data_IF_529760608470
#
_entry.id   IF_529760608470
#
_cell.length_a   1.000
_cell.length_b   1.000
_cell.length_c   1.000
_cell.angle_alpha   90.00
_cell.angle_beta   90.00
_cell.angle_gamma   90.00
#
_symmetry.space_group_name_H-M   'P 1'
#
loop_
_entity.id
_entity.type
_entity.pdbx_description
1 polymer ?
#
# COMPACT_ATOMS: atom_id res chain seq x y z
N UNK A 1 7.67 12.98 -6.23
CA UNK A 1 6.50 13.86 -6.15
C UNK A 1 5.21 13.63 -5.85
N UNK A 2 4.31 14.16 -5.28
CA UNK A 2 3.45 13.45 -5.33
C UNK A 2 2.60 12.65 -6.39
N UNK A 3 1.94 12.01 -6.28
CA UNK A 3 0.81 10.83 -7.41
C UNK A 3 -0.15 11.62 -7.67
N UNK A 4 -1.22 11.75 -8.11
CA UNK A 4 -2.32 12.49 -8.38
C UNK A 4 -3.49 11.66 -8.80
N UNK A 5 -4.72 11.35 -8.45
CA UNK A 5 -5.54 10.42 -8.58
C UNK A 5 -6.11 10.60 -10.29
N UNK A 6 -6.15 9.17 -10.22
CA UNK A 6 -6.29 9.05 -11.48
C UNK A 6 -5.10 8.75 -12.81
N UNK A 7 -3.47 9.20 -12.19
CA UNK A 7 -2.40 9.07 -13.26
C UNK A 7 -2.08 7.54 -12.36
N UNK A 8 -1.43 7.43 -13.69
CA UNK A 8 -0.71 6.06 -14.28
C UNK A 8 0.55 5.85 -13.47
N UNK A 9 1.16 5.53 -12.21
CA UNK A 9 2.44 4.84 -12.54
C UNK A 9 3.21 3.65 -12.44
N UNK A 10 4.53 3.80 -13.05
CA UNK A 10 4.96 2.52 -13.17
C UNK A 10 5.96 1.92 -11.58
N UNK A 11 5.64 0.79 -11.14
CA UNK A 11 6.54 0.36 -10.19
C UNK A 11 7.60 0.11 -10.78
N UNK A 12 8.73 -0.31 -9.86
CA UNK A 12 10.32 -0.59 -9.94
C UNK A 12 10.56 -1.71 -8.80
N UNK A 13 11.07 -3.05 -9.10
CA UNK A 13 12.10 -3.20 -8.11
C UNK A 13 13.14 -2.92 -7.63
N UNK A 14 13.59 -2.76 -6.61
CA UNK A 14 14.43 -2.44 -6.59
C UNK A 14 15.61 -2.97 -6.18
N UNK A 15 15.34 -4.17 -6.11
CA UNK A 15 16.76 -5.19 -6.32
C UNK A 15 17.19 -5.49 -7.57
N UNK A 16 16.56 -5.40 -8.61
CA UNK A 16 17.22 -5.00 -10.00
C UNK A 16 17.01 -4.11 -11.23
N UNK A 17 16.24 -3.11 -10.22
CA UNK A 17 15.78 -2.42 -11.30
C UNK A 17 14.69 -2.54 -12.44
N UNK A 18 14.11 -3.93 -12.37
CA UNK A 18 13.07 -4.32 -13.17
C UNK A 18 11.66 -3.48 -13.19
N UNK A 19 10.91 -3.48 -14.55
CA UNK A 19 10.17 -2.76 -14.53
C UNK A 19 9.04 -3.28 -13.88
N UNK A 20 8.25 -2.91 -12.59
CA UNK A 20 7.72 -3.77 -11.86
C UNK A 20 5.42 -3.28 -12.39
N UNK A 21 4.54 -3.43 -11.37
CA UNK A 21 3.48 -3.47 -12.41
C UNK A 21 2.96 -1.69 -12.58
N UNK A 22 2.22 -1.76 -13.70
CA UNK A 22 1.43 -0.40 -14.05
C UNK A 22 0.45 -0.39 -12.96
N UNK A 23 -0.11 0.99 -12.15
CA UNK A 23 -1.22 1.00 -11.45
C UNK A 23 -1.78 2.38 -11.60
N UNK A 24 -2.61 2.22 -11.67
CA UNK A 24 -3.75 3.74 -11.61
C UNK A 24 -4.20 4.37 -10.49
N UNK A 25 -3.25 5.55 -9.72
CA UNK A 25 -3.99 5.98 -8.63
C UNK A 25 -5.41 6.07 -8.31
N UNK A 26 -6.19 5.56 -7.36
CA UNK A 26 -7.35 5.80 -6.85
C UNK A 26 -7.75 7.39 -6.39
N UNK A 27 -6.13 7.67 -5.76
CA UNK A 27 -6.49 8.84 -4.47
C UNK A 27 -4.99 9.46 -4.95
N UNK A 28 -4.90 10.75 -4.54
CA UNK A 28 -4.13 11.65 -4.11
C UNK A 28 -3.11 10.84 -3.33
N UNK A 29 -1.70 10.82 -3.54
CA UNK A 29 -0.56 9.90 -2.93
C UNK A 29 0.32 10.87 -2.48
N UNK A 30 0.60 11.36 -1.53
CA UNK A 30 1.96 12.09 -0.99
C UNK A 30 3.16 11.40 -1.06
N UNK A 31 4.03 11.41 -1.87
CA UNK A 31 5.52 11.41 -1.43
C UNK A 31 6.08 11.07 -0.46
N UNK A 32 6.18 9.46 -0.27
CA UNK A 32 6.70 8.64 0.54
C UNK A 32 6.02 7.96 1.57
N UNK A 33 4.49 8.32 0.64
CA UNK A 33 3.48 7.30 1.15
C UNK A 33 3.37 5.74 0.30
N UNK A 34 2.40 5.23 0.63
CA UNK A 34 2.18 3.63 0.07
C UNK A 34 1.02 3.65 -0.63
N UNK A 35 1.51 2.92 -2.20
CA UNK A 35 0.12 2.48 -3.17
C UNK A 35 0.02 1.20 -2.93
N UNK A 36 -1.27 1.04 -2.54
CA UNK A 36 -1.88 -0.52 -2.97
C UNK A 36 -1.24 -1.53 -4.22
N UNK A 37 -0.51 -2.43 -4.52
CA UNK A 37 -0.15 -3.01 -5.15
C UNK A 37 -0.97 -4.55 -6.01
N UNK A 38 -1.90 -4.85 -4.78
CA UNK A 38 -2.97 -5.27 -4.60
C UNK A 38 -4.28 -4.99 -4.17
N UNK A 39 -5.25 -5.83 -4.38
CA UNK A 39 -6.38 -6.08 -3.47
C UNK A 39 -6.36 -6.31 -1.91
N UNK A 40 -6.28 -5.70 -0.99
CA UNK A 40 -6.14 -6.25 -0.16
C UNK A 40 -7.61 -5.89 1.09
N UNK A 41 -8.27 -7.24 1.54
CA UNK A 41 -9.75 -7.22 2.22
C UNK A 41 -9.39 -6.75 3.83
N UNK A 42 -10.61 -6.16 4.51
CA UNK A 42 -10.49 -5.68 5.75
C UNK A 42 -10.08 -6.90 6.72
N UNK A 43 -8.99 -6.91 7.30
CA UNK A 43 -8.48 -7.91 8.03
C UNK A 43 -7.13 -8.61 7.36
N UNK A 44 -7.27 -8.29 6.15
CA UNK A 44 -5.91 -8.98 5.77
C UNK A 44 -4.69 -7.97 6.52
N UNK A 45 -3.48 -9.15 6.41
CA UNK A 45 -2.43 -8.41 6.77
C UNK A 45 -1.75 -7.95 5.61
N UNK A 46 -1.18 -6.57 5.64
CA UNK A 46 -0.37 -5.20 4.99
C UNK A 46 1.08 -5.99 4.98
N UNK A 47 1.43 -6.34 3.61
CA UNK A 47 3.09 -6.55 3.70
C UNK A 47 3.69 -5.47 3.24
N UNK A 48 5.26 -5.21 3.38
CA UNK A 48 5.82 -4.63 2.98
C UNK A 48 7.79 -4.93 3.21
N UNK A 49 8.17 -5.14 1.91
CA UNK A 49 9.23 -5.92 2.40
C UNK A 49 9.51 -6.95 2.78
N UNK A 50 8.62 -7.92 2.54
CA UNK A 50 8.51 -9.44 3.05
C UNK A 50 7.85 -10.01 4.47
N UNK A 51 7.43 -8.26 5.16
CA UNK A 51 7.04 -8.17 6.66
C UNK A 51 5.84 -7.98 6.59
N UNK A 52 5.58 -8.12 7.96
CA UNK A 52 4.20 -7.79 7.94
C UNK A 52 4.22 -6.51 8.35
N UNK A 53 2.94 -5.46 8.41
CA UNK A 53 3.30 -3.94 8.45
C UNK A 53 2.28 -3.58 9.72
N UNK A 54 1.28 -4.09 9.25
CA UNK A 54 -0.47 -3.89 9.93
C UNK A 54 -1.56 -4.25 9.36
N UNK A 55 -2.49 -4.39 10.04
CA UNK A 55 -3.76 -5.25 9.25
C UNK A 55 -4.84 -3.58 9.07
N UNK A 56 -5.03 -4.62 7.82
CA UNK A 56 -6.08 -3.61 7.29
C UNK A 56 -7.70 -3.35 7.63
N UNK A 57 -7.78 -2.12 8.04
CA UNK A 57 -9.36 -1.84 8.72
C UNK A 57 -10.48 -1.64 8.08
N UNK A 58 -10.31 -1.36 6.45
CA UNK A 58 -10.92 -1.39 5.63
C UNK A 58 -10.36 -2.28 4.13
N UNK A 59 -11.52 -2.66 3.73
CA UNK A 59 -11.40 -3.30 1.76
C UNK A 59 -10.30 -1.70 1.54
N UNK A 60 -8.86 -2.43 0.85
CA UNK A 60 -8.03 -1.66 0.05
C UNK A 60 -8.29 -2.55 -1.38
N UNK A 61 -8.17 -1.09 -2.11
CA UNK A 61 -8.35 -1.61 -3.54
C UNK A 61 -6.88 -1.20 -4.25
N UNK A 62 -6.04 -2.27 -5.26
CA UNK A 62 -5.14 -1.92 -5.99
C UNK A 62 -5.13 -0.15 -6.20
N UNK A 63 -4.11 0.44 -6.62
CA UNK A 63 -4.22 1.81 -6.83
C UNK A 63 -4.91 2.85 -5.47
N UNK A 64 -4.89 2.13 -4.35
CA UNK A 64 -5.80 3.51 -3.25
C UNK A 64 -4.31 3.72 -2.48
N UNK A 65 -4.48 4.83 -1.47
CA UNK A 65 -3.38 5.43 -0.69
C UNK A 65 -3.61 4.23 0.36
N UNK A 66 -2.27 4.12 0.96
CA UNK A 66 -2.50 2.69 2.20
C UNK A 66 -1.39 3.88 3.14
N UNK A 67 -2.31 3.90 4.37
CA UNK A 67 -2.00 4.96 5.69
C UNK A 67 -2.59 4.62 6.68
N UNK A 68 -2.63 5.18 7.47
CA UNK A 68 -3.12 4.88 9.25
C UNK A 68 -4.59 5.27 8.76
N UNK A 69 -5.12 5.86 8.14
CA UNK A 69 -6.92 5.49 7.89
C UNK A 69 -7.18 4.36 7.70
N UNK A 70 -6.64 3.61 7.05
CA UNK A 70 -6.96 2.25 6.21
C UNK A 70 -6.10 0.96 6.82
N UNK A 71 -5.41 1.44 7.67
CA UNK A 71 -4.09 0.40 8.13
C UNK A 71 -3.47 0.72 9.44
N UNK A 72 -3.88 -0.49 10.45
CA UNK A 72 -3.65 -0.41 11.90
C UNK A 72 -2.02 -1.26 11.59
N UNK A 73 -1.15 -0.35 12.08
CA UNK A 73 0.59 -0.98 12.10
C UNK A 73 0.28 -2.02 13.29
N UNK A 74 1.21 -3.09 13.22
CA UNK A 74 1.51 -4.21 13.92
C UNK A 74 3.01 -3.63 15.13
N UNK A 75 3.54 -2.54 14.57
CA UNK A 75 4.74 -3.04 15.39
C UNK A 75 4.45 -1.95 16.92
N UNK A 76 3.33 -1.66 17.23
CA UNK A 76 2.77 -0.87 18.52
C UNK A 76 1.49 -1.40 18.69
N UNK A 77 0.78 -1.93 18.09
CA UNK A 77 -0.42 -2.74 18.76
C UNK A 77 -0.22 -4.00 18.95
N UNK A 78 -0.91 -4.26 20.24
CA UNK A 78 -1.46 -5.59 20.50
C UNK A 78 -2.30 -6.04 20.25
N UNK A 79 -1.66 -6.66 18.47
CA UNK A 79 -2.25 -7.41 17.52
C UNK A 79 -2.55 -9.10 18.65
N UNK A 80 -3.33 -9.08 19.63
CA UNK A 80 -3.74 -10.51 19.67
C UNK A 80 -4.57 -11.07 18.66
N UNK A 81 -4.45 -12.32 17.89
CA UNK A 81 -4.97 -13.21 17.07
C UNK A 81 -5.96 -13.64 18.47
#
# INVERSE_FOLDING_TARGET
MDIKAGEEVEGVYIEDMAIGPRIKALNDIPLGHKIASTNIKKGDVAIKYGRPIGIAISDIKVGEHVHIHNIKSIRWGNLKR
#
